data_IF_151399141479
#
_entry.id   IF_151399141479
#
_cell.length_a   1.000
_cell.length_b   1.000
_cell.length_c   1.000
_cell.angle_alpha   90.00
_cell.angle_beta   90.00
_cell.angle_gamma   90.00
#
_symmetry.space_group_name_H-M   'P 1'
#
loop_
_entity.id
_entity.type
_entity.pdbx_description
1 polymer ?
#
# COMPACT_ATOMS: atom_id res chain seq x y z
N UNK A 1 10.62 -6.28 -20.61
CA UNK A 1 10.72 -7.68 -19.56
C UNK A 1 9.65 -7.28 -18.33
N UNK A 2 9.31 -7.66 -17.48
CA UNK A 2 8.62 -7.41 -16.51
C UNK A 2 9.22 -7.36 -15.29
N UNK A 3 9.30 -6.04 -14.42
CA UNK A 3 10.27 -5.99 -13.37
C UNK A 3 10.13 -7.27 -12.32
N UNK A 4 11.33 -7.07 -11.93
CA UNK A 4 11.80 -8.45 -10.81
C UNK A 4 11.23 -7.85 -9.38
N UNK A 5 10.92 -6.33 -8.92
CA UNK A 5 10.16 -5.76 -8.03
C UNK A 5 9.87 -4.38 -8.42
N UNK A 6 9.09 -4.43 -7.97
CA UNK A 6 8.20 -3.12 -8.56
C UNK A 6 6.85 -3.09 -7.52
N UNK A 7 6.33 -1.83 -7.22
CA UNK A 7 4.75 -1.43 -7.12
C UNK A 7 4.21 -1.20 -8.45
N UNK A 8 2.83 -1.30 -8.43
CA UNK A 8 2.09 -1.19 -9.64
C UNK A 8 1.02 -0.55 -8.45
N UNK A 9 0.40 0.95 -9.23
CA UNK A 9 -0.64 1.54 -8.42
C UNK A 9 -1.64 1.93 -9.64
N UNK A 10 -3.04 1.96 -9.34
CA UNK A 10 -4.49 1.98 -9.81
C UNK A 10 -5.13 2.66 -8.82
N UNK A 11 -5.20 3.88 -9.58
CA UNK A 11 -5.50 4.90 -8.27
C UNK A 11 -5.61 4.96 -6.82
N UNK A 12 -5.96 4.06 -6.22
CA UNK A 12 -5.95 3.73 -4.67
C UNK A 12 -5.53 2.55 -4.12
N UNK A 13 -5.66 1.22 -5.19
CA UNK A 13 -4.99 -0.32 -5.34
C UNK A 13 -3.84 -0.15 -5.74
N UNK A 14 -2.77 -1.15 -5.18
CA UNK A 14 -1.69 -0.88 -5.58
C UNK A 14 -1.53 -3.09 -5.44
N UNK A 15 -0.57 -3.19 -6.10
CA UNK A 15 -0.02 -4.24 -6.17
C UNK A 15 1.68 -4.52 -5.62
N UNK A 16 2.30 -5.17 -4.99
CA UNK A 16 3.73 -5.47 -5.02
C UNK A 16 4.21 -6.72 -5.75
N UNK A 17 5.42 -6.32 -6.57
CA UNK A 17 5.90 -7.33 -7.62
C UNK A 17 7.20 -7.82 -6.79
N UNK A 18 7.06 -8.91 -6.24
CA UNK A 18 8.49 -9.21 -5.68
C UNK A 18 8.98 -10.65 -6.14
N UNK A 19 9.77 -11.08 -6.83
CA UNK A 19 10.96 -11.84 -7.20
C UNK A 19 9.68 -12.19 -8.54
N UNK A 20 9.30 -11.61 -9.14
CA UNK A 20 8.13 -11.77 -10.27
C UNK A 20 6.80 -12.29 -10.27
N UNK A 21 7.13 -12.37 -8.80
CA UNK A 21 5.57 -13.11 -8.06
C UNK A 21 4.54 -11.44 -8.01
N UNK A 22 3.43 -11.16 -8.44
CA UNK A 22 2.05 -10.15 -8.04
C UNK A 22 1.18 -10.92 -7.06
N UNK A 23 1.76 -9.78 -5.36
CA UNK A 23 0.65 -9.90 -4.85
C UNK A 23 0.18 -8.44 -4.41
N UNK A 24 -1.22 -8.97 -4.72
CA UNK A 24 -2.40 -7.95 -4.02
C UNK A 24 -3.60 -8.18 -5.06
N UNK A 25 -4.61 -7.70 -4.91
CA UNK A 25 -4.97 -6.34 -5.06
C UNK A 25 -4.33 -5.82 -3.17
N UNK A 26 -4.32 -4.66 -2.71
CA UNK A 26 -4.08 -4.32 -1.49
C UNK A 26 -5.03 -2.70 -1.69
N UNK A 27 -5.77 -2.72 -1.24
CA UNK A 27 -7.02 -1.54 -1.13
C UNK A 27 -7.76 -1.40 -0.05
N UNK A 28 -8.40 0.15 0.02
CA UNK A 28 -8.94 0.89 1.10
C UNK A 28 -10.69 0.60 0.71
N UNK A 29 -11.46 0.24 1.72
CA UNK A 29 -12.94 0.76 1.93
C UNK A 29 -13.41 1.52 3.26
N UNK A 30 -14.66 2.74 2.52
CA UNK A 30 -14.94 3.26 3.93
C UNK A 30 -15.79 1.91 4.31
N UNK A 31 -15.63 2.18 5.74
CA UNK A 31 -16.42 1.30 6.57
C UNK A 31 -17.49 2.11 6.75
N UNK A 32 -18.77 1.91 6.72
CA UNK A 32 -19.88 2.21 6.88
C UNK A 32 -20.24 2.09 8.40
N UNK A 33 -19.58 1.34 9.55
CA UNK A 33 -20.19 1.40 10.69
C UNK A 33 -19.29 2.11 11.67
N UNK A 34 -18.36 2.76 11.27
CA UNK A 34 -16.91 2.79 12.56
C UNK A 34 -16.96 4.38 11.94
N UNK A 35 -16.80 4.93 10.59
CA UNK A 35 -16.83 6.29 10.40
C UNK A 35 -15.00 6.36 10.12
N UNK A 36 -14.70 4.84 9.71
CA UNK A 36 -12.82 4.47 9.54
C UNK A 36 -12.95 4.20 8.12
N UNK A 37 -11.23 3.51 7.98
CA UNK A 37 -11.41 3.39 6.82
C UNK A 37 -10.76 1.41 7.25
N UNK A 38 -10.78 0.66 6.49
CA UNK A 38 -10.46 -1.02 6.62
C UNK A 38 -9.29 -1.18 5.35
N UNK A 39 -8.42 -1.30 5.73
CA UNK A 39 -7.31 -1.79 4.64
C UNK A 39 -7.38 -3.49 4.19
N UNK A 40 -7.29 -3.75 2.87
CA UNK A 40 -8.02 -4.88 2.11
C UNK A 40 -6.57 -4.94 1.08
N UNK A 41 -6.72 -6.85 1.75
CA UNK A 41 -5.78 -7.47 0.72
C UNK A 41 -6.80 -8.90 0.20
N UNK A 42 -6.51 -8.62 -1.45
CA UNK A 42 -7.72 -9.38 -2.56
C UNK A 42 -9.31 -9.55 -1.58
N UNK A 43 -9.73 -8.56 -1.23
CA UNK A 43 -10.95 -7.99 -0.17
C UNK A 43 -10.65 -8.11 1.22
N UNK A 44 -10.06 -9.22 1.53
CA UNK A 44 -9.66 -9.24 2.77
C UNK A 44 -9.43 -8.71 4.06
N UNK A 45 -10.18 -8.12 4.83
CA UNK A 45 -9.66 -7.00 5.93
C UNK A 45 -8.50 -7.98 6.50
N UNK A 46 -7.04 -6.76 6.53
CA UNK A 46 -6.18 -7.09 7.49
C UNK A 46 -6.22 -5.80 8.22
N UNK A 47 -6.63 -5.02 8.37
CA UNK A 47 -6.35 -3.40 9.27
C UNK A 47 -7.58 -2.59 9.06
N UNK A 48 -7.22 -1.66 9.91
CA UNK A 48 -8.00 -0.23 9.61
C UNK A 48 -7.37 0.99 10.50
N UNK A 49 -7.63 2.02 9.46
CA UNK A 49 -7.74 3.39 9.79
C UNK A 49 -8.84 3.47 11.22
N UNK A 50 -8.30 4.21 12.29
CA UNK A 50 -9.32 4.79 13.51
C UNK A 50 -9.09 6.20 13.79
N UNK A 51 -8.27 6.48 13.53
CA UNK A 51 -7.67 7.97 13.82
C UNK A 51 -6.56 8.46 13.27
N UNK A 52 -6.49 9.88 13.07
CA UNK A 52 -5.35 10.17 12.66
C UNK A 52 -3.71 9.37 13.42
N UNK A 53 -3.95 9.36 14.45
CA UNK A 53 -2.55 8.69 15.48
C UNK A 53 -2.67 7.18 15.34
N UNK A 54 -3.84 6.17 14.84
CA UNK A 54 -4.08 5.07 15.13
C UNK A 54 -4.76 4.25 14.32
N UNK A 55 -3.48 3.63 13.81
CA UNK A 55 -3.85 2.53 12.65
C UNK A 55 -3.40 1.11 12.98
N UNK A 56 -4.59 -0.05 12.90
CA UNK A 56 -4.61 -1.72 13.25
C UNK A 56 -4.12 -1.98 11.43
N UNK A 57 -2.93 -2.62 11.75
CA UNK A 57 -2.93 -3.62 10.81
C UNK A 57 -2.19 -5.17 11.08
N UNK A 58 -2.66 -6.19 10.36
CA UNK A 58 -2.02 -7.86 10.68
C UNK A 58 -2.03 -8.19 8.92
N UNK A 59 -0.91 -8.62 8.79
CA UNK A 59 -0.75 -9.14 7.47
C UNK A 59 -0.23 -10.89 8.29
N UNK A 60 -0.04 -10.79 8.92
CA UNK A 60 0.59 -12.05 9.87
C UNK A 60 -0.61 -13.14 8.84
N UNK A 61 -1.44 -13.40 9.11
CA UNK A 61 -2.59 -14.56 8.27
C UNK A 61 -2.31 -14.95 6.73
N UNK A 62 -1.94 -13.58 6.01
CA UNK A 62 -1.23 -13.89 4.53
C UNK A 62 -0.47 -14.54 4.24
N UNK A 63 0.71 -14.68 5.40
CA UNK A 63 1.97 -15.51 5.29
C UNK A 63 3.30 -14.99 3.93
N UNK A 64 2.75 -13.65 3.89
CA UNK A 64 3.56 -12.31 2.92
C UNK A 64 5.24 -12.62 2.88
N UNK A 65 5.83 -12.47 1.90
CA UNK A 65 7.29 -12.30 2.32
C UNK A 65 7.30 -10.88 3.18
N UNK A 66 8.57 -10.93 3.75
CA UNK A 66 8.80 -10.08 4.56
C UNK A 66 8.99 -8.71 3.70
N UNK A 67 9.77 -8.81 2.78
CA UNK A 67 9.34 -7.33 1.42
C UNK A 67 8.56 -6.82 1.32
N UNK A 68 7.66 -7.70 0.94
CA UNK A 68 6.21 -7.84 0.57
C UNK A 68 5.30 -7.04 1.73
N UNK A 69 5.21 -7.66 2.90
CA UNK A 69 4.62 -6.96 4.22
C UNK A 69 5.45 -5.56 4.32
N UNK A 70 6.70 -5.33 4.13
CA UNK A 70 7.32 -3.72 4.56
C UNK A 70 6.74 -3.07 3.50
N UNK A 71 7.02 -3.20 2.11
CA UNK A 71 6.92 -2.38 1.18
C UNK A 71 5.19 -2.05 1.75
N UNK A 72 4.42 -2.75 1.63
CA UNK A 72 2.84 -2.89 1.54
C UNK A 72 2.44 -1.71 2.89
N UNK A 73 3.10 -2.16 4.38
CA UNK A 73 3.13 -0.95 5.04
C UNK A 73 3.32 0.47 4.85
N UNK A 74 4.75 0.64 3.97
CA UNK A 74 5.11 2.15 3.51
C UNK A 74 3.77 2.62 2.31
N UNK A 75 3.49 1.85 1.48
CA UNK A 75 2.73 2.17 0.27
C UNK A 75 1.54 2.45 0.53
N UNK A 76 0.64 1.59 1.70
CA UNK A 76 -0.44 1.66 2.05
C UNK A 76 -0.73 3.01 2.92
N UNK A 77 0.12 3.33 3.87
CA UNK A 77 0.63 4.47 4.52
C UNK A 77 0.70 6.10 3.95
N UNK A 78 1.17 5.77 2.88
CA UNK A 78 1.31 7.09 1.99
C UNK A 78 -0.22 7.04 1.10
N UNK A 79 -0.92 5.92 0.46
CA UNK A 79 -2.14 5.93 0.52
C UNK A 79 -2.70 6.53 0.88
N UNK A 80 -3.37 5.95 1.89
CA UNK A 80 -4.65 7.01 3.49
C UNK A 80 -3.91 8.16 3.77
N UNK A 81 -3.09 8.30 3.93
CA UNK A 81 -2.37 9.56 4.43
C UNK A 81 -2.61 10.74 2.82
N UNK A 82 -2.15 10.45 2.05
CA UNK A 82 -2.42 11.00 0.68
C UNK A 82 -4.00 11.22 0.49
N UNK A 83 -4.75 10.16 0.57
CA UNK A 83 -6.31 10.27 0.24
C UNK A 83 -6.92 11.02 1.58
N UNK A 84 -6.70 11.13 2.93
CA UNK A 84 -7.04 12.03 4.31
C UNK A 84 -6.85 13.52 3.78
N UNK A 85 -5.95 13.69 2.99
CA UNK A 85 -5.00 14.93 2.60
C UNK A 85 -5.60 15.60 1.64
N UNK A 86 -6.55 15.09 0.74
CA UNK A 86 -6.72 15.11 -0.43
C UNK A 86 -5.44 15.23 -1.80
N UNK A 87 -4.62 14.71 -1.72
CA UNK A 87 -3.79 14.27 -2.76
C UNK A 87 -4.28 14.19 -3.95
N UNK A 88 -3.42 14.07 -5.18
CA UNK A 88 -3.94 13.70 -6.55
C UNK A 88 -2.96 12.56 -6.16
N UNK A 89 -3.29 11.42 -7.60
CA UNK A 89 -2.57 10.25 -8.32
C UNK A 89 -1.06 10.28 -8.08
N UNK A 90 -0.56 11.81 -8.91
CA UNK A 90 0.98 11.88 -9.34
C UNK A 90 1.33 12.25 -7.62
N UNK A 91 1.35 13.27 -6.79
CA UNK A 91 1.48 13.42 -5.61
C UNK A 91 1.85 12.46 -4.91
N UNK A 92 0.74 11.39 -4.69
CA UNK A 92 0.14 9.68 -3.97
C UNK A 92 1.68 9.15 -4.79
N UNK A 93 1.51 8.95 -5.66
CA UNK A 93 3.02 8.49 -6.34
C UNK A 93 4.45 8.93 -5.96
N UNK A 94 4.71 10.04 -6.10
CA UNK A 94 5.76 10.67 -5.64
C UNK A 94 5.79 10.68 -3.96
N UNK A 95 4.79 10.61 -3.26
CA UNK A 95 5.34 10.39 -2.05
C UNK A 95 5.82 8.85 -1.78
N UNK A 96 5.31 7.83 -2.46
CA UNK A 96 5.28 6.69 -2.53
C UNK A 96 6.94 5.89 -2.74
N UNK A 97 7.69 6.66 -3.56
CA UNK A 97 8.45 6.93 -4.32
C UNK A 97 9.36 7.27 -3.07
N UNK A 98 9.30 8.48 -2.60
CA UNK A 98 9.81 9.26 -1.59
C UNK A 98 10.27 8.14 -0.68
N UNK A 99 9.55 7.83 -0.04
CA UNK A 99 9.05 6.60 1.54
C UNK A 99 9.97 5.47 1.01
N UNK A 100 9.55 5.00 -0.15
CA UNK A 100 10.42 3.85 -0.41
C UNK A 100 11.68 3.74 -0.56
N UNK A 101 12.17 5.04 -1.01
CA UNK A 101 13.92 5.02 -1.44
C UNK A 101 14.58 5.18 0.21
N UNK A 102 13.61 6.33 1.29
CA UNK A 102 14.08 6.59 2.53
C UNK A 102 14.14 5.41 3.24
N UNK A 103 13.66 4.66 2.88
CA UNK A 103 13.18 3.11 3.87
C UNK A 103 14.22 2.23 3.48
N UNK A 104 14.40 2.21 2.25
CA UNK A 104 15.85 1.09 1.17
C UNK A 104 15.18 0.42 0.71
N UNK A 105 14.21 0.48 0.07
CA UNK A 105 12.72 -0.20 -0.74
C UNK A 105 12.84 0.59 -2.06
N UNK A 106 13.99 1.21 -2.67
CA UNK A 106 14.08 2.28 -3.76
C UNK A 106 14.06 0.96 -5.49
N UNK A 107 14.17 -0.44 -5.35
CA UNK A 107 13.91 -1.18 -6.22
C UNK A 107 12.60 -1.55 -6.43
N UNK A 108 11.65 -1.18 -5.01
CA UNK A 108 10.25 -1.26 -5.94
C UNK A 108 9.82 0.04 -6.01
N UNK A 109 10.66 0.60 -6.37
CA UNK A 109 9.67 2.63 -7.38
C UNK A 109 8.47 1.91 -8.11
N UNK A 110 7.75 2.35 -8.39
CA UNK A 110 6.56 2.62 -9.10
C UNK A 110 6.98 2.20 -10.58
N UNK A 111 6.20 1.06 -10.94
CA UNK A 111 6.58 1.56 -12.97
C UNK A 111 5.75 3.10 -13.03
N UNK A 112 6.27 3.71 -13.76
CA UNK A 112 5.37 4.42 -14.74
C UNK A 112 5.07 3.33 -16.32
N UNK A 113 3.65 3.53 -16.12
CA UNK A 113 3.25 2.66 -17.22
C UNK A 113 2.91 3.86 -18.57
#
# INVERSE_FOLDING_TARGET
MSPSHAVHLDGSRFWVIHRGRTYGPFDYEWSADFCGLSMLYRGEKFGEYCSREELYADLRPFRLPLSVVNVTSIVMGCVLWGVLNGLSESEREHLVQTRLSEFGYERFRPSQS
#
